data_IF_894287471996
#
_entry.id   IF_894287471996
#
_cell.length_a   1.000
_cell.length_b   1.000
_cell.length_c   1.000
_cell.angle_alpha   90.00
_cell.angle_beta   90.00
_cell.angle_gamma   90.00
#
_symmetry.space_group_name_H-M   'P 1'
#
loop_
_entity.id
_entity.type
_entity.pdbx_description
1 polymer ?
#
# COMPACT_ATOMS: atom_id res chain seq x y z
N UNK A 1 -44.50 8.00 -13.02
CA UNK A 1 -44.62 6.99 -12.52
C UNK A 1 -44.18 5.58 -12.95
N UNK A 2 -43.04 5.49 -12.30
CA UNK A 2 -42.37 3.96 -12.27
C UNK A 2 -42.58 3.95 -10.75
N UNK A 3 -43.27 2.90 -10.65
CA UNK A 3 -43.31 2.36 -9.51
C UNK A 3 -41.97 1.23 -9.11
N UNK A 4 -41.09 1.38 -8.34
CA UNK A 4 -40.38 1.20 -7.65
C UNK A 4 -40.68 -0.03 -5.81
N UNK A 5 -41.23 -0.86 -6.47
CA UNK A 5 -41.34 -2.14 -5.41
C UNK A 5 -40.74 -2.16 -4.56
N UNK A 6 -40.73 -1.67 -3.43
CA UNK A 6 -39.56 -1.85 -1.80
C UNK A 6 -39.79 -3.59 -1.48
N UNK A 7 -38.72 -4.04 -1.41
CA UNK A 7 -38.74 -5.38 -1.21
C UNK A 7 -38.94 -5.36 0.19
N UNK A 8 -39.81 -5.67 0.78
CA UNK A 8 -40.55 -5.92 2.25
C UNK A 8 -39.01 -6.48 3.22
N UNK A 9 -38.76 -6.00 4.20
CA UNK A 9 -37.77 -6.46 5.50
C UNK A 9 -38.04 -7.88 5.43
N UNK A 10 -39.08 -8.65 5.94
CA UNK A 10 -39.40 -9.69 6.13
C UNK A 10 -39.39 -10.51 4.74
N UNK A 11 -38.96 -10.29 3.87
CA UNK A 11 -38.56 -11.28 2.53
C UNK A 11 -36.92 -11.48 3.11
N UNK A 12 -36.31 -10.38 3.01
CA UNK A 12 -34.58 -10.97 3.72
C UNK A 12 -34.13 -11.86 4.53
N UNK A 13 -35.34 -11.84 5.64
CA UNK A 13 -35.56 -12.83 7.05
C UNK A 13 -35.80 -14.00 6.21
N UNK A 14 -36.45 -14.01 5.82
CA UNK A 14 -37.23 -15.20 5.05
C UNK A 14 -35.86 -16.35 4.39
N UNK A 15 -35.29 -15.45 3.64
CA UNK A 15 -34.34 -16.04 2.63
C UNK A 15 -33.01 -16.89 3.54
N UNK A 16 -32.73 -15.42 4.87
CA UNK A 16 -31.79 -15.95 5.35
C UNK A 16 -32.14 -17.15 6.45
N UNK A 17 -33.25 -17.21 7.05
CA UNK A 17 -33.79 -18.20 7.61
C UNK A 17 -34.04 -20.11 6.84
N UNK A 18 -33.98 -19.80 5.65
CA UNK A 18 -34.34 -20.71 4.42
C UNK A 18 -32.59 -21.55 3.77
N UNK A 19 -31.81 -20.27 4.05
CA UNK A 19 -30.52 -20.75 3.72
C UNK A 19 -30.03 -21.45 5.06
N UNK A 20 -29.93 -20.86 5.94
CA UNK A 20 -29.36 -21.27 7.50
C UNK A 20 -30.06 -22.51 7.67
N UNK A 21 -31.38 -23.03 7.37
CA UNK A 21 -32.27 -24.26 7.56
C UNK A 21 -31.25 -25.38 6.32
N UNK A 22 -31.18 -25.23 5.50
CA UNK A 22 -30.61 -26.16 4.25
C UNK A 22 -28.94 -26.08 4.58
N UNK A 23 -28.24 -25.41 5.68
CA UNK A 23 -27.40 -25.84 6.00
C UNK A 23 -27.05 -26.68 7.55
N UNK A 24 -27.80 -27.49 7.73
CA UNK A 24 -28.01 -28.06 9.42
C UNK A 24 -28.25 -27.36 10.28
N UNK A 25 -28.49 -26.05 10.80
CA UNK A 25 -28.67 -24.64 11.81
C UNK A 25 -27.01 -25.17 12.31
N UNK A 26 -25.82 -24.96 11.54
CA UNK A 26 -24.80 -24.62 11.87
C UNK A 26 -25.07 -23.26 11.75
N UNK A 27 -24.69 -22.10 13.25
CA UNK A 27 -24.62 -20.63 13.20
C UNK A 27 -23.75 -20.67 12.24
N UNK A 28 -23.87 -19.41 11.55
CA UNK A 28 -22.60 -18.91 10.58
C UNK A 28 -21.42 -18.39 11.67
N UNK A 29 -19.94 -18.44 11.13
CA UNK A 29 -18.84 -18.18 12.00
C UNK A 29 -19.39 -16.67 12.55
N UNK A 30 -19.83 -16.15 13.45
CA UNK A 30 -19.99 -14.97 13.98
C UNK A 30 -18.80 -14.21 13.02
N UNK A 31 -19.02 -12.98 12.30
CA UNK A 31 -17.93 -12.29 12.34
C UNK A 31 -17.44 -11.60 13.21
N UNK A 32 -15.98 -11.84 13.71
CA UNK A 32 -15.37 -11.46 14.95
C UNK A 32 -15.41 -9.99 14.58
N UNK A 33 -16.36 -9.34 15.54
CA UNK A 33 -15.63 -7.56 15.03
C UNK A 33 -14.20 -7.34 15.46
N UNK A 34 -13.59 -7.13 14.44
CA UNK A 34 -12.65 -6.85 14.00
C UNK A 34 -12.60 -5.52 14.90
N UNK A 35 -11.42 -5.59 15.89
CA UNK A 35 -11.23 -4.43 16.44
C UNK A 35 -11.31 -3.61 16.22
N UNK A 36 -11.82 -2.43 16.19
CA UNK A 36 -11.69 -1.36 15.52
C UNK A 36 -9.98 -0.69 15.66
N UNK A 37 -9.72 -0.26 14.37
CA UNK A 37 -8.32 0.11 13.90
C UNK A 37 -8.05 1.26 15.28
N UNK A 38 -6.91 1.07 15.52
CA UNK A 38 -6.37 2.07 16.63
C UNK A 38 -5.76 2.96 15.87
N UNK A 39 -5.57 2.89 14.58
CA UNK A 39 -4.90 4.01 13.49
C UNK A 39 -6.02 3.98 12.22
N UNK A 40 -5.84 5.35 11.71
CA UNK A 40 -6.45 5.50 10.45
C UNK A 40 -5.64 6.32 9.45
N UNK A 41 -5.71 5.79 7.95
CA UNK A 41 -4.98 6.46 7.32
C UNK A 41 -6.13 6.66 6.17
N UNK A 42 -5.54 8.52 5.46
CA UNK A 42 -6.67 8.78 4.35
C UNK A 42 -5.86 9.05 3.22
N UNK A 43 -6.15 7.72 2.36
CA UNK A 43 -5.14 7.50 0.73
C UNK A 43 -6.12 8.48 -0.58
N UNK A 44 -5.32 8.91 -0.84
CA UNK A 44 -5.52 10.22 -1.82
C UNK A 44 -5.81 9.84 -3.53
N UNK A 45 -6.36 9.19 -3.81
CA UNK A 45 -5.68 8.93 -5.42
C UNK A 45 -6.02 9.88 -6.44
N UNK A 46 -5.32 10.40 -6.70
CA UNK A 46 -4.83 12.03 -7.71
C UNK A 46 -5.81 11.34 -8.50
N UNK A 47 -6.34 12.44 -8.97
CA UNK A 47 -6.87 12.60 -10.62
C UNK A 47 -8.38 12.09 -10.62
N UNK A 48 -8.93 11.81 -11.32
CA UNK A 48 -10.67 10.93 -11.73
C UNK A 48 -10.87 10.63 -12.79
N UNK A 49 -12.02 10.05 -13.33
CA UNK A 49 -12.14 9.91 -14.65
C UNK A 49 -12.42 11.26 -15.59
N UNK A 50 -12.06 11.48 -16.83
CA UNK A 50 -11.96 12.61 -17.84
C UNK A 50 -10.45 13.17 -17.20
N UNK A 51 -9.99 12.92 -16.46
CA UNK A 51 -8.30 14.04 -16.40
C UNK A 51 -7.69 12.84 -17.73
N UNK A 52 -6.99 13.87 -18.09
CA UNK A 52 -5.95 13.74 -19.84
C UNK A 52 -4.79 13.84 -19.39
N UNK A 53 -4.32 13.93 -17.95
CA UNK A 53 -2.66 13.18 -17.38
C UNK A 53 -1.96 11.68 -17.32
N UNK A 54 -0.94 12.08 -18.45
CA UNK A 54 -0.81 10.28 -18.64
C UNK A 54 0.65 10.35 -19.68
N UNK A 55 0.95 9.26 -20.53
CA UNK A 55 1.97 9.30 -21.39
C UNK A 55 1.64 9.94 -22.29
N UNK A 56 2.80 10.65 -22.84
CA UNK A 56 2.71 11.53 -24.37
C UNK A 56 1.91 10.56 -24.88
N UNK A 57 2.36 9.35 -25.64
CA UNK A 57 1.64 8.17 -26.37
C UNK A 57 0.00 7.89 -26.24
N UNK A 58 -0.58 8.48 -25.15
CA UNK A 58 -1.42 8.06 -24.51
C UNK A 58 -1.60 6.53 -24.09
N UNK A 59 -0.74 6.06 -24.04
CA UNK A 59 -0.79 4.40 -23.60
C UNK A 59 -0.93 4.07 -22.14
N UNK A 60 -0.97 4.93 -21.05
CA UNK A 60 -1.09 5.49 -19.95
C UNK A 60 -1.87 6.35 -18.98
N UNK A 61 -2.65 6.06 -18.66
CA UNK A 61 -3.58 7.61 -17.50
C UNK A 61 -3.24 7.52 -15.79
N UNK A 62 -3.06 8.47 -15.77
CA UNK A 62 -2.34 8.69 -14.10
C UNK A 62 -3.57 8.22 -13.49
N UNK A 63 -4.77 8.63 -13.60
CA UNK A 63 -6.04 8.35 -12.31
C UNK A 63 -6.18 6.84 -12.54
N UNK A 64 -5.97 6.17 -13.63
CA UNK A 64 -6.36 4.53 -13.71
C UNK A 64 -4.97 4.53 -12.94
N UNK A 65 -3.98 4.49 -12.98
CA UNK A 65 -3.29 3.90 -11.89
C UNK A 65 -3.25 4.29 -10.32
N UNK A 66 -3.63 5.83 -10.09
CA UNK A 66 -3.73 6.38 -8.85
C UNK A 66 -4.90 5.32 -7.97
N UNK A 67 -6.01 5.06 -8.55
CA UNK A 67 -6.89 4.37 -8.50
C UNK A 67 -6.20 3.14 -7.70
N UNK A 68 -5.95 2.46 -9.19
CA UNK A 68 -5.46 1.07 -8.59
C UNK A 68 -4.41 0.47 -7.20
N UNK A 69 -3.45 1.35 -7.48
CA UNK A 69 -2.84 1.85 -6.05
C UNK A 69 -3.32 1.85 -5.07
N UNK A 70 -4.46 2.47 -4.95
CA UNK A 70 -5.31 2.55 -3.65
C UNK A 70 -5.53 1.60 -3.16
N UNK A 71 -6.26 0.28 -4.14
CA UNK A 71 -6.84 -0.26 -4.58
C UNK A 71 -6.24 -1.77 -3.83
N UNK A 72 -4.95 -1.36 -3.97
CA UNK A 72 -4.14 -3.07 -3.58
C UNK A 72 -3.28 -2.28 -2.64
N UNK A 73 -3.42 -0.70 -1.92
CA UNK A 73 -2.50 -0.20 -0.21
C UNK A 73 -3.71 -1.13 0.35
N UNK A 74 -5.03 -0.15 0.09
CA UNK A 74 -5.71 -0.42 1.61
C UNK A 74 -5.91 -1.94 1.84
N UNK A 75 -5.77 -2.75 1.23
CA UNK A 75 -6.19 -4.05 1.82
C UNK A 75 -5.21 -4.63 2.76
N UNK A 76 -3.76 -4.03 2.18
CA UNK A 76 -2.38 -4.38 3.28
C UNK A 76 -2.44 -3.64 4.25
N UNK A 77 -2.65 -2.77 4.24
CA UNK A 77 -2.85 -1.77 5.46
C UNK A 77 -4.13 -2.65 6.51
N UNK A 78 -5.35 -2.93 5.69
CA UNK A 78 -6.42 -3.23 6.68
C UNK A 78 -6.22 -4.71 7.03
N UNK A 79 -5.28 -5.10 6.73
CA UNK A 79 -4.79 -6.87 7.21
C UNK A 79 -3.93 -6.34 8.16
N UNK A 80 -3.26 -5.13 8.12
CA UNK A 80 -2.19 -4.76 9.64
C UNK A 80 -2.97 -4.00 10.81
N UNK A 81 -4.54 -3.90 10.42
CA UNK A 81 -5.35 -3.46 11.60
C UNK A 81 -5.12 -2.02 11.45
N UNK A 82 -4.99 -1.67 10.26
CA UNK A 82 -4.70 0.30 10.39
C UNK A 82 -6.60 0.55 9.35
N UNK A 83 -6.76 0.95 9.50
CA UNK A 83 -8.03 1.78 8.92
C UNK A 83 -7.73 2.47 7.61
N UNK A 84 -8.72 2.60 6.55
CA UNK A 84 -8.31 3.28 5.50
C UNK A 84 -9.96 3.90 5.35
N UNK A 85 -9.22 5.36 4.99
CA UNK A 85 -10.53 6.18 4.35
C UNK A 85 -10.17 6.99 3.00
N UNK A 86 -10.47 7.02 1.87
CA UNK A 86 -10.37 7.27 0.46
C UNK A 86 -11.13 8.77 0.35
N UNK A 87 -10.84 9.48 -0.42
CA UNK A 87 -11.17 10.91 -0.63
C UNK A 87 -11.72 10.83 -1.53
N UNK A 88 -11.99 9.59 -2.53
CA UNK A 88 -12.94 9.18 -3.95
C UNK A 88 -12.88 8.25 -4.29
N UNK A 89 -14.31 7.78 -4.68
CA UNK A 89 -14.72 6.74 -5.13
C UNK A 89 -14.34 6.23 -6.66
N UNK A 90 -14.41 5.01 -7.26
CA UNK A 90 -14.06 5.03 -8.93
C UNK A 90 -14.78 5.78 -9.67
N UNK A 91 -15.66 6.98 -9.86
CA UNK A 91 -16.57 7.16 -10.54
C UNK A 91 -16.84 9.10 -10.40
N UNK A 92 -16.24 9.18 -9.51
CA UNK A 92 -16.15 10.52 -8.65
C UNK A 92 -14.44 11.37 -9.09
N UNK A 93 -14.50 12.74 -9.50
CA UNK A 93 -13.72 13.26 -9.27
C UNK A 93 -13.58 14.37 -8.75
N UNK A 94 -13.55 14.50 -7.10
CA UNK A 94 -13.47 15.52 -5.94
C UNK A 94 -12.24 16.60 -6.35
N UNK A 95 -12.56 17.98 -6.17
CA UNK A 95 -11.70 18.79 -5.85
C UNK A 95 -10.73 18.72 -4.87
N UNK A 96 -9.33 19.23 -5.11
CA UNK A 96 -8.49 19.68 -4.63
C UNK A 96 -8.95 20.13 -2.64
N UNK A 97 -9.62 20.70 -2.28
CA UNK A 97 -10.49 20.94 -1.31
C UNK A 97 -11.06 20.12 -0.94
N UNK A 98 -11.79 19.43 -1.52
CA UNK A 98 -12.98 18.40 -1.09
C UNK A 98 -12.28 17.13 -0.51
N UNK A 99 -11.19 17.16 -1.15
CA UNK A 99 -10.03 15.89 -0.91
C UNK A 99 -9.73 16.17 0.44
N UNK A 100 -9.06 17.24 0.80
CA UNK A 100 -8.62 17.66 2.00
C UNK A 100 -9.82 17.86 3.17
N UNK A 101 -10.83 18.26 2.64
CA UNK A 101 -11.82 18.09 3.64
C UNK A 101 -12.76 16.78 3.92
N UNK A 102 -12.34 16.12 3.23
CA UNK A 102 -13.04 14.28 3.38
C UNK A 102 -11.92 13.69 4.97
N UNK A 103 -10.32 14.18 4.21
CA UNK A 103 -9.12 13.73 4.98
C UNK A 103 -9.67 14.34 6.34
N UNK A 104 -9.77 15.90 6.82
CA UNK A 104 -9.67 16.40 7.68
C UNK A 104 -11.22 15.87 8.81
N UNK A 105 -11.78 15.87 8.21
CA UNK A 105 -13.06 15.19 8.87
C UNK A 105 -13.20 14.08 9.31
N UNK A 106 -12.03 13.01 8.54
CA UNK A 106 -12.15 11.82 9.32
C UNK A 106 -10.79 11.64 9.92
N UNK A 107 -10.14 12.54 10.87
CA UNK A 107 -8.93 12.72 11.28
C UNK A 107 -8.58 11.36 11.61
N UNK A 108 -7.41 11.21 10.22
CA UNK A 108 -6.61 10.43 10.13
C UNK A 108 -5.05 10.36 11.02
N UNK A 109 -4.62 8.99 11.15
CA UNK A 109 -3.14 9.85 11.65
C UNK A 109 -2.22 10.36 10.41
N UNK A 110 -2.21 9.77 9.20
CA UNK A 110 -1.69 10.74 8.13
C UNK A 110 -2.82 10.64 7.19
N UNK A 111 -2.12 10.98 5.98
CA UNK A 111 -2.55 11.50 4.85
C UNK A 111 -2.17 10.86 3.60
N UNK A 112 -1.69 10.46 2.31
CA UNK A 112 -1.10 9.92 1.59
C UNK A 112 -1.79 9.93 0.32
N UNK A 113 -1.15 11.37 -0.72
CA UNK A 113 -1.94 11.17 -2.16
C UNK A 113 -0.31 10.70 -2.94
N UNK A 114 -1.52 10.04 -4.19
CA UNK A 114 -0.38 9.16 -4.88
C UNK A 114 -0.60 9.72 -6.00
N UNK A 115 0.42 9.92 -6.94
CA UNK A 115 0.37 10.66 -7.93
C UNK A 115 1.82 9.56 -9.04
N UNK A 116 1.79 10.53 -10.50
CA UNK A 116 2.81 9.81 -11.22
C UNK A 116 3.58 11.45 -11.66
N UNK A 117 4.56 11.49 -11.68
CA UNK A 117 5.13 13.00 -12.03
C UNK A 117 5.03 13.03 -13.68
N UNK A 118 5.07 14.36 -13.69
CA UNK A 118 5.38 14.68 -15.60
C UNK A 118 6.58 16.00 -16.01
N UNK A 119 7.58 15.69 -16.81
CA UNK A 119 8.42 16.85 -16.81
C UNK A 119 8.24 17.47 -18.45
N UNK A 120 8.37 18.30 -18.49
CA UNK A 120 8.75 19.33 -19.39
C UNK A 120 7.08 19.77 -20.04
N UNK A 121 6.85 20.19 -21.34
CA UNK A 121 5.63 20.67 -22.09
C UNK A 121 5.23 19.53 -22.63
N UNK A 122 5.10 18.63 -22.49
CA UNK A 122 4.19 16.84 -22.64
C UNK A 122 4.81 15.84 -23.97
N UNK A 123 5.58 16.06 -23.89
CA UNK A 123 6.61 15.08 -24.65
C UNK A 123 7.05 14.56 -23.89
N UNK A 124 8.24 13.17 -24.16
CA UNK A 124 9.08 12.18 -23.35
C UNK A 124 9.98 12.82 -22.54
N UNK A 125 10.62 12.65 -21.38
CA UNK A 125 11.61 13.04 -20.71
C UNK A 125 12.53 12.53 -20.40
N UNK A 126 13.65 12.52 -19.93
CA UNK A 126 14.78 11.68 -19.35
C UNK A 126 14.65 11.87 -17.72
N UNK A 127 13.71 12.46 -17.15
CA UNK A 127 13.68 13.03 -15.84
C UNK A 127 12.75 11.36 -15.42
N UNK A 128 13.39 10.79 -14.43
CA UNK A 128 12.77 9.97 -13.80
C UNK A 128 13.16 9.26 -12.06
N UNK A 129 12.67 8.37 -11.71
CA UNK A 129 12.94 7.81 -10.31
C UNK A 129 11.56 8.47 -9.77
N UNK A 130 10.83 7.64 -8.18
CA UNK A 130 10.27 8.44 -7.59
C UNK A 130 10.94 9.55 -6.40
N UNK A 131 10.05 10.36 -6.11
CA UNK A 131 9.80 11.34 -5.07
C UNK A 131 8.92 11.59 -4.12
N UNK A 132 9.05 12.27 -3.28
CA UNK A 132 8.03 12.55 -2.02
C UNK A 132 7.97 13.91 -1.96
N UNK A 133 6.68 14.36 -2.09
CA UNK A 133 6.18 16.06 -1.60
C UNK A 133 5.50 16.22 -0.56
N UNK A 134 6.12 17.13 0.60
CA UNK A 134 5.35 17.69 2.01
C UNK A 134 5.47 18.77 1.75
N UNK A 135 4.89 19.46 2.51
CA UNK A 135 4.66 20.69 2.60
C UNK A 135 6.01 21.33 3.85
N UNK A 136 6.72 22.57 3.57
CA UNK A 136 7.73 22.92 4.23
C UNK A 136 7.88 22.66 5.93
N UNK A 137 8.99 22.47 6.16
CA UNK A 137 9.48 22.30 7.67
C UNK A 137 10.57 21.49 8.34
N UNK A 138 10.69 21.29 9.45
CA UNK A 138 11.97 20.67 9.62
C UNK A 138 12.29 19.22 9.40
N UNK A 139 13.10 18.50 9.09
CA UNK A 139 12.92 17.08 9.16
C UNK A 139 12.18 16.11 9.96
N UNK A 140 12.12 16.72 11.26
CA UNK A 140 11.59 16.41 12.48
C UNK A 140 10.09 16.41 12.38
N UNK A 141 9.48 17.50 11.47
CA UNK A 141 8.43 17.39 11.53
C UNK A 141 7.32 16.01 11.08
N UNK A 142 6.46 15.84 11.59
CA UNK A 142 5.23 14.38 11.42
C UNK A 142 5.00 14.10 9.82
N UNK A 143 5.04 15.22 8.99
CA UNK A 143 4.91 14.98 7.60
C UNK A 143 6.45 14.08 6.71
N UNK A 144 7.25 15.15 7.36
CA UNK A 144 8.81 14.85 6.88
C UNK A 144 9.35 13.14 7.55
N UNK A 145 8.69 12.71 8.92
CA UNK A 145 9.31 11.69 9.31
C UNK A 145 8.56 11.17 8.66
N UNK A 146 7.08 11.23 8.33
CA UNK A 146 6.30 10.23 7.04
C UNK A 146 6.88 9.88 5.71
N UNK A 147 7.37 10.82 5.15
CA UNK A 147 7.89 11.39 4.22
C UNK A 147 9.67 10.25 4.21
N UNK A 148 10.16 10.32 5.14
CA UNK A 148 11.31 9.69 5.48
C UNK A 148 11.35 8.28 5.50
N UNK A 149 9.75 7.63 6.04
CA UNK A 149 10.05 6.33 6.24
C UNK A 149 9.42 5.67 4.88
N UNK A 150 8.69 6.42 4.30
CA UNK A 150 8.01 5.90 2.83
C UNK A 150 9.68 5.74 1.94
N UNK A 151 10.37 6.95 2.36
CA UNK A 151 11.72 6.48 1.10
C UNK A 151 12.30 5.17 1.79
N UNK A 152 12.51 4.92 2.57
CA UNK A 152 13.47 4.32 3.71
C UNK A 152 12.66 2.17 2.62
N UNK A 153 11.50 2.57 3.04
CA UNK A 153 10.57 1.16 2.45
C UNK A 153 11.05 0.80 1.08
N UNK A 154 10.48 2.31 -0.13
CA UNK A 154 10.88 2.37 -1.09
C UNK A 154 12.11 1.90 -1.56
N UNK A 155 13.56 2.19 -0.61
CA UNK A 155 14.64 2.18 -1.13
C UNK A 155 14.90 0.75 -0.81
N UNK A 156 14.51 0.69 0.36
CA UNK A 156 14.78 -1.37 0.46
C UNK A 156 13.99 -1.76 -0.33
N UNK A 157 13.12 -1.55 -1.23
CA UNK A 157 12.28 -2.91 -1.75
C UNK A 157 13.20 -2.75 -3.12
N UNK A 158 13.89 -1.70 -3.46
CA UNK A 158 15.15 -1.56 -4.61
C UNK A 158 14.14 -0.98 -5.87
N UNK A 159 13.37 0.34 -5.43
CA UNK A 159 12.77 1.38 -5.87
C UNK A 159 13.61 2.48 -6.49
N UNK A 160 13.39 2.87 -8.01
CA UNK A 160 14.62 3.92 -8.01
C UNK A 160 14.23 4.83 -8.06
N UNK A 161 14.80 5.73 -6.88
CA UNK A 161 14.30 7.02 -6.03
C UNK A 161 15.47 8.21 -6.48
N UNK A 162 15.00 9.36 -7.49
CA UNK A 162 15.74 10.94 -7.15
C UNK A 162 16.73 11.03 -6.35
N UNK A 163 17.75 11.47 -6.46
CA UNK A 163 18.98 12.20 -5.81
C UNK A 163 18.35 12.33 -4.48
N UNK A 164 17.56 13.42 -4.37
CA UNK A 164 16.77 14.12 -3.09
C UNK A 164 15.30 13.39 -3.58
N UNK A 165 15.19 12.68 -2.78
CA UNK A 165 13.83 12.09 -3.04
C UNK A 165 12.89 12.72 -1.97
N UNK A 166 12.90 13.03 -1.13
CA UNK A 166 11.64 14.45 -0.52
C UNK A 166 12.21 15.85 -0.94
N UNK A 167 11.11 16.43 -1.75
CA UNK A 167 10.56 17.70 -2.06
C UNK A 167 9.48 18.50 -1.01
N UNK A 168 9.67 20.13 -1.57
CA UNK A 168 8.97 20.53 -0.91
C UNK A 168 7.95 21.86 -1.23
N UNK A 169 6.51 21.10 -1.00
CA UNK A 169 5.38 22.01 -2.26
C UNK A 169 3.92 23.00 -1.46
N UNK A 170 3.50 23.85 -1.57
CA UNK A 170 2.73 23.86 -0.93
C UNK A 170 1.28 23.43 -2.26
N UNK A 171 0.92 21.89 -2.61
CA UNK A 171 -0.16 21.40 -2.52
C UNK A 171 -1.12 21.81 -1.90
N UNK A 172 -2.29 22.22 -2.72
CA UNK A 172 -3.59 22.02 -1.90
C UNK A 172 -3.93 21.23 -1.09
N UNK A 173 -3.79 19.91 -1.39
CA UNK A 173 -3.91 18.26 -1.05
C UNK A 173 -3.24 18.61 0.89
N UNK A 174 -1.74 19.17 0.57
CA UNK A 174 -0.49 18.81 1.57
C UNK A 174 -0.81 20.42 2.11
N UNK A 175 -0.80 21.50 1.92
CA UNK A 175 -1.54 22.56 2.88
C UNK A 175 -2.77 22.85 3.42
N UNK A 176 -4.05 22.10 2.75
CA UNK A 176 -5.03 22.20 3.40
C UNK A 176 -5.67 21.18 4.21
N UNK A 177 -4.71 19.50 4.38
CA UNK A 177 -4.93 18.63 5.33
C UNK A 177 -4.68 18.97 6.55
N UNK A 178 -4.91 18.83 7.49
CA UNK A 178 -4.63 19.09 9.48
C UNK A 178 -3.27 17.68 9.76
N UNK A 179 -3.84 16.28 9.19
CA UNK A 179 -3.08 15.60 9.72
C UNK A 179 -1.67 15.34 8.53
N UNK A 180 -0.52 14.74 9.26
CA UNK A 180 0.71 14.51 8.81
C UNK A 180 0.67 14.07 7.32
N UNK A 181 0.91 14.75 6.37
CA UNK A 181 0.16 14.90 4.54
C UNK A 181 1.79 14.62 4.07
N UNK A 182 1.81 13.29 3.13
CA UNK A 182 2.30 13.30 1.95
C UNK A 182 2.16 12.93 0.65
N UNK A 183 2.73 13.72 -0.53
CA UNK A 183 2.32 13.22 -1.81
C UNK A 183 3.19 12.37 -2.72
N UNK A 184 3.34 10.87 -2.82
CA UNK A 184 4.48 10.39 -3.49
C UNK A 184 3.52 10.31 -5.32
N UNK A 185 5.17 10.52 -6.12
CA UNK A 185 5.17 10.84 -7.11
C UNK A 185 6.23 9.27 -7.49
N UNK A 186 5.27 8.26 -7.99
CA UNK A 186 5.77 6.88 -8.01
C UNK A 186 6.94 6.91 -9.13
N UNK A 187 7.16 7.78 -10.25
CA UNK A 187 7.75 8.02 -11.13
C UNK A 187 7.31 8.80 -12.63
N UNK A 188 7.83 9.04 -13.64
CA UNK A 188 7.28 10.16 -14.92
C UNK A 188 6.68 9.42 -15.46
N UNK A 189 5.77 9.54 -15.72
CA UNK A 189 4.89 9.11 -16.56
C UNK A 189 5.24 9.87 -18.45
N UNK A 190 6.24 10.58 -18.23
CA UNK A 190 6.87 11.30 -19.22
C UNK A 190 8.21 10.96 -19.97
N UNK A 191 8.71 9.40 -18.67
CA UNK A 191 9.87 8.64 -19.23
C UNK A 191 9.53 7.35 -19.55
N UNK A 192 10.07 7.08 -20.64
CA UNK A 192 9.52 5.78 -21.33
C UNK A 192 9.68 5.12 -20.08
N UNK A 193 11.24 4.59 -19.87
CA UNK A 193 10.65 3.21 -18.93
C UNK A 193 10.54 3.25 -17.68
N UNK A 194 9.93 4.58 -17.17
CA UNK A 194 9.14 4.84 -15.61
C UNK A 194 7.59 4.23 -16.12
N UNK A 195 7.66 4.35 -17.36
CA UNK A 195 6.06 4.10 -18.15
C UNK A 195 5.68 2.89 -17.91
N UNK A 196 6.58 2.03 -18.28
CA UNK A 196 6.67 0.43 -18.50
C UNK A 196 6.70 -0.53 -17.24
N UNK A 197 7.63 0.10 -16.29
CA UNK A 197 7.21 -0.18 -14.88
C UNK A 197 6.16 -0.01 -14.45
N UNK A 198 5.64 1.56 -14.45
CA UNK A 198 3.67 2.09 -13.65
C UNK A 198 3.20 1.00 -14.68
N UNK A 199 3.42 0.41 -15.47
CA UNK A 199 1.87 -0.16 -16.19
C UNK A 199 2.41 -1.62 -15.86
N UNK A 200 3.44 -2.00 -15.34
CA UNK A 200 3.71 -3.61 -15.06
C UNK A 200 3.31 -3.76 -13.47
N UNK A 201 2.04 -5.13 -13.58
CA UNK A 201 1.28 -5.36 -12.40
C UNK A 201 2.03 -5.72 -11.15
N UNK A 202 2.97 -6.48 -11.73
CA UNK A 202 4.10 -6.95 -9.92
C UNK A 202 5.24 -5.77 -9.69
N UNK A 203 5.57 -5.26 -10.14
CA UNK A 203 6.38 -3.40 -10.28
C UNK A 203 5.01 -2.97 -8.97
N UNK A 204 3.62 -2.74 -9.63
CA UNK A 204 2.58 -1.60 -9.05
C UNK A 204 2.28 -2.57 -7.46
N UNK A 205 2.42 -3.94 -7.39
CA UNK A 205 2.26 -5.06 -6.32
C UNK A 205 3.64 -4.48 -5.15
N UNK A 206 4.78 -4.59 -5.79
CA UNK A 206 5.80 -3.84 -4.80
C UNK A 206 5.68 -2.32 -4.73
N UNK A 207 5.39 -1.66 -4.88
CA UNK A 207 5.42 -0.12 -4.94
C UNK A 207 4.00 -0.07 -3.87
N UNK A 208 3.10 -1.07 -3.93
CA UNK A 208 2.01 -0.50 -2.92
C UNK A 208 2.32 -1.35 -1.69
N UNK A 209 2.61 -2.69 -0.99
CA UNK A 209 3.55 -3.26 -0.42
C UNK A 209 4.57 -2.11 0.35
N UNK A 210 5.41 -1.52 -0.56
CA UNK A 210 6.56 -0.78 0.11
C UNK A 210 5.24 0.59 1.01
N UNK A 211 4.54 1.20 -0.19
CA UNK A 211 3.83 2.50 0.45
C UNK A 211 3.44 1.85 2.14
N UNK A 212 2.47 0.55 2.24
CA UNK A 212 1.92 -0.03 3.49
C UNK A 212 3.02 -0.16 4.51
N UNK A 213 3.82 -0.64 4.07
CA UNK A 213 5.17 -0.66 5.25
C UNK A 213 5.44 0.62 5.95
N UNK A 214 5.71 1.34 4.51
CA UNK A 214 6.16 2.53 5.28
C UNK A 214 5.02 3.66 5.97
N UNK A 215 3.90 3.47 5.90
CA UNK A 215 2.76 4.03 6.60
C UNK A 215 2.91 3.51 7.80
N UNK A 216 3.14 2.09 8.11
CA UNK A 216 2.86 0.68 9.12
C UNK A 216 4.21 1.57 10.23
N UNK A 217 5.20 1.79 9.65
CA UNK A 217 6.66 2.02 10.68
C UNK A 217 6.30 3.36 10.62
N UNK A 218 5.54 4.68 10.32
CA UNK A 218 5.29 5.56 10.96
C UNK A 218 4.33 5.65 11.21
N UNK A 219 3.22 4.88 11.53
CA UNK A 219 2.53 4.51 12.45
C UNK A 219 2.52 4.41 13.76
N UNK A 220 3.94 3.48 13.52
CA UNK A 220 4.16 2.03 14.50
C UNK A 220 3.94 0.97 14.84
N UNK A 221 2.65 0.62 14.06
CA UNK A 221 2.64 -0.85 13.51
C UNK A 221 3.46 -1.61 12.87
N UNK A 222 3.67 -2.99 13.44
CA UNK A 222 4.21 -3.94 13.06
C UNK A 222 3.67 -4.79 12.13
N UNK A 223 4.94 -4.56 11.08
CA UNK A 223 4.25 -5.42 9.55
C UNK A 223 4.44 -6.85 9.75
N UNK A 224 3.33 -7.24 9.33
CA UNK A 224 2.83 -8.81 9.57
C UNK A 224 3.20 -9.29 8.36
N UNK A 225 3.74 -9.59 7.41
CA UNK A 225 3.83 -10.27 6.18
C UNK A 225 2.10 -11.27 6.72
N UNK A 226 1.75 -10.90 5.48
CA UNK A 226 0.11 -11.56 4.93
C UNK A 226 0.77 -13.07 5.15
N UNK A 227 -0.22 -13.89 6.13
CA UNK A 227 0.32 -15.68 6.23
C UNK A 227 -0.67 -15.46 5.22
N UNK A 228 -0.01 -15.64 3.88
CA UNK A 228 -0.65 -16.45 2.80
C UNK A 228 -1.08 -17.59 3.10
N UNK A 229 -1.84 -18.24 2.59
CA UNK A 229 -2.34 -19.20 2.76
C UNK A 229 -1.15 -20.28 1.97
N UNK A 230 -0.19 -19.64 2.41
CA UNK A 230 1.47 -20.73 2.18
C UNK A 230 1.66 -22.07 3.39
N UNK A 231 0.60 -22.48 3.53
CA UNK A 231 0.76 -24.01 3.99
C UNK A 231 0.71 -24.75 2.40
N UNK A 232 1.04 -24.25 1.43
CA UNK A 232 2.25 -24.83 0.65
C UNK A 232 3.66 -25.06 1.54
N UNK A 233 3.93 -25.51 2.27
CA UNK A 233 4.67 -26.07 2.81
C UNK A 233 6.43 -25.82 2.62
N UNK A 234 6.55 -24.50 3.07
CA UNK A 234 7.69 -23.68 2.36
C UNK A 234 8.66 -25.03 2.72
N UNK A 235 9.03 -26.22 1.66
CA UNK A 235 9.85 -27.05 1.63
C UNK A 235 10.74 -26.58 1.00
N UNK A 236 12.11 -26.99 1.64
CA UNK A 236 12.99 -26.28 0.95
C UNK A 236 13.37 -27.44 0.17
N UNK A 237 14.16 -27.02 -1.31
CA UNK A 237 14.01 -27.79 -2.55
C UNK A 237 14.85 -29.22 -1.68
N UNK A 238 14.97 -30.77 -2.86
CA UNK A 238 15.22 -31.69 -1.86
C UNK A 238 16.82 -31.86 -2.19
N UNK A 239 17.58 -31.25 -2.45
CA UNK A 239 18.73 -31.24 -2.53
C UNK A 239 19.49 -30.58 -1.45
N UNK A 240 18.77 -29.30 -0.26
CA UNK A 240 18.78 -28.51 0.57
C UNK A 240 18.05 -29.00 2.36
N UNK A 241 17.01 -30.32 1.65
CA UNK A 241 15.77 -30.67 2.79
C UNK A 241 17.07 -30.99 3.95
N UNK A 242 17.61 -32.52 4.00
CA UNK A 242 18.58 -32.38 4.84
C UNK A 242 19.13 -31.86 5.62
N UNK A 243 20.07 -30.75 5.14
CA UNK A 243 20.90 -29.58 6.27
C UNK A 243 20.24 -28.77 6.29
N UNK A 244 18.77 -28.41 5.55
CA UNK A 244 17.81 -27.33 6.50
C UNK A 244 17.34 -27.65 7.67
N UNK A 245 17.01 -29.41 7.52
CA UNK A 245 16.32 -29.81 9.07
C UNK A 245 17.13 -29.92 9.50
N UNK A 246 18.45 -30.31 9.64
CA UNK A 246 19.70 -30.52 10.57
C UNK A 246 19.78 -28.92 11.26
N UNK A 247 19.87 -27.63 10.43
CA UNK A 247 20.11 -26.29 10.75
C UNK A 247 19.07 -25.91 12.02
N UNK A 248 17.73 -26.62 11.44
CA UNK A 248 16.17 -26.46 12.29
C UNK A 248 16.43 -26.76 13.46
N UNK A 249 16.74 -28.13 13.63
CA UNK A 249 16.92 -29.01 14.66
C UNK A 249 17.77 -28.69 15.84
N UNK A 250 19.21 -27.99 15.47
CA UNK A 250 20.34 -27.70 16.02
C UNK A 250 19.97 -26.05 16.28
N UNK A 251 18.98 -25.64 16.20
CA UNK A 251 17.88 -23.94 15.95
C UNK A 251 18.98 -22.66 15.81
N UNK A 252 19.78 -23.22 14.64
CA UNK A 252 20.64 -22.35 13.66
C UNK A 252 19.64 -21.49 12.63
N UNK A 253 18.57 -22.22 12.52
CA UNK A 253 17.43 -21.35 11.30
C UNK A 253 16.39 -21.81 12.19
N UNK A 254 15.40 -20.94 11.73
CA UNK A 254 13.93 -20.90 12.45
C UNK A 254 13.23 -21.84 11.85
N UNK A 255 13.63 -21.68 11.11
CA UNK A 255 12.76 -23.10 9.71
C UNK A 255 11.30 -22.40 8.59
N UNK A 256 12.01 -20.86 8.87
CA UNK A 256 10.96 -20.03 7.59
C UNK A 256 11.71 -20.27 6.76
N UNK A 257 11.50 -19.74 5.53
CA UNK A 257 12.21 -19.22 4.24
C UNK A 257 12.78 -19.79 3.79
N UNK A 258 12.98 -21.06 3.27
CA UNK A 258 14.35 -21.90 2.84
C UNK A 258 14.85 -21.34 1.65
N UNK A 259 14.27 -20.72 0.97
CA UNK A 259 14.58 -20.07 -0.91
C UNK A 259 14.88 -18.66 -0.48
N UNK A 260 14.89 -17.97 0.14
CA UNK A 260 14.86 -16.77 0.61
C UNK A 260 16.42 -16.13 0.86
N UNK A 261 16.64 -15.21 0.21
CA UNK A 261 18.21 -14.73 0.10
C UNK A 261 18.39 -13.83 1.85
N UNK A 262 19.99 -15.19 2.06
CA UNK A 262 20.15 -14.46 3.15
C UNK A 262 20.90 -12.63 3.28
N UNK A 263 20.72 -11.99 4.10
CA UNK A 263 21.64 -10.85 4.69
C UNK A 263 22.78 -11.03 5.03
N UNK A 264 23.50 -10.12 4.55
CA UNK A 264 25.00 -10.58 5.56
C UNK A 264 25.15 -11.01 6.70
N UNK A 265 24.39 -9.69 7.58
CA UNK A 265 24.00 -9.95 9.22
C UNK A 265 23.22 -11.36 9.42
N UNK A 266 22.04 -11.37 8.92
CA UNK A 266 22.07 -12.89 9.33
C UNK A 266 22.89 -14.24 9.36
N UNK A 267 24.18 -13.87 7.84
CA UNK A 267 24.71 -15.35 7.53
C UNK A 267 26.15 -15.11 8.88
N UNK A 268 26.28 -13.87 9.24
CA UNK A 268 27.08 -13.28 10.52
C UNK A 268 26.62 -14.03 11.56
N UNK A 269 25.01 -13.95 12.16
CA UNK A 269 24.21 -14.54 13.34
C UNK A 269 24.23 -16.02 12.95
N UNK A 270 24.43 -16.83 11.78
CA UNK A 270 24.11 -18.19 11.59
C UNK A 270 25.74 -18.67 11.85
N UNK A 271 27.30 -18.19 11.37
CA UNK A 271 28.07 -18.25 11.43
C UNK A 271 28.38 -18.23 13.25
N UNK A 272 28.32 -17.19 13.63
CA UNK A 272 28.33 -16.99 15.23
C UNK A 272 27.52 -18.10 16.02
N UNK A 273 26.19 -18.61 15.55
CA UNK A 273 25.48 -19.79 16.70
C UNK A 273 26.59 -21.61 15.88
N UNK A 274 27.06 -21.36 15.18
CA UNK A 274 28.22 -22.50 14.49
C UNK A 274 29.30 -22.83 15.05
N UNK A 275 29.72 -21.50 15.82
CA UNK A 275 30.81 -21.07 16.25
C UNK A 275 31.89 -21.08 15.15
N UNK A 276 32.11 -20.54 14.02
CA UNK A 276 32.68 -20.31 12.97
C UNK A 276 33.33 -18.96 12.96
N UNK A 277 32.61 -18.23 13.39
CA UNK A 277 33.43 -16.62 14.13
C UNK A 277 33.25 -16.36 15.38
#
# INVERSE_FOLDING_TARGET
DFGGERIPASRKVHNWICVWLKQGGQKPPEQEDKPMSKHTVCLDPGHGPGNVNGSPDGTYKEWEFTWDMAQRIKPLLEAQGVGVVLTKTADNYPSLTERANISNKSKPDCFVSIHTNAYGEGGWSSASGLEIYTSAGPMTAQRNVLASELVNTFHAAGVSLRNEPIKHEMYTVLAKTDAPAALIEYGFHTNKTDTEYLKDSKYRDKLAEATAKGICEFLGVVWQAEQGEDNAEYTPDKWASEAWQKAKDKGVLDGTRPRDNMTRQELAVVLDRLNLI
#
